data_IF_186570510644
#
_entry.id   IF_186570510644
#
_cell.length_a   1.000
_cell.length_b   1.000
_cell.length_c   1.000
_cell.angle_alpha   90.00
_cell.angle_beta   90.00
_cell.angle_gamma   90.00
#
_symmetry.space_group_name_H-M   'P 1'
#
loop_
_entity.id
_entity.type
_entity.pdbx_description
1 polymer ?
#
# COMPACT_ATOMS: atom_id res chain seq x y z
N UNK A 1 8.21 -2.06 -31.71
CA UNK A 1 8.08 -0.64 -31.41
C UNK A 1 7.11 0.44 -31.84
N UNK A 2 5.37 -0.21 -32.42
CA UNK A 2 4.36 0.05 -32.21
C UNK A 2 3.68 0.12 -31.22
N UNK A 3 4.02 -0.59 -29.84
CA UNK A 3 3.68 -0.19 -28.61
C UNK A 3 3.96 0.79 -27.95
N UNK A 4 5.72 1.32 -27.76
CA UNK A 4 6.54 1.97 -27.53
C UNK A 4 5.70 3.63 -28.31
N UNK A 5 5.45 3.62 -29.39
CA UNK A 5 4.77 4.55 -30.11
C UNK A 5 3.08 5.32 -29.63
N UNK A 6 2.76 3.72 -29.30
CA UNK A 6 1.51 3.89 -28.73
C UNK A 6 1.57 4.21 -27.23
N UNK A 7 2.54 4.46 -26.41
CA UNK A 7 2.79 4.62 -25.23
C UNK A 7 2.97 5.46 -24.86
N UNK A 8 4.03 6.07 -26.08
CA UNK A 8 4.16 7.70 -25.73
C UNK A 8 2.85 8.97 -26.15
N UNK A 9 2.25 8.36 -27.46
CA UNK A 9 1.24 9.49 -27.61
C UNK A 9 0.33 9.18 -26.86
N UNK A 10 -0.36 8.21 -25.73
CA UNK A 10 -1.04 8.28 -24.79
C UNK A 10 -0.23 8.96 -23.82
N UNK A 11 1.10 8.90 -23.39
CA UNK A 11 1.44 10.18 -22.38
C UNK A 11 1.50 11.36 -22.63
N UNK A 12 2.05 11.91 -24.18
CA UNK A 12 1.37 13.37 -24.80
C UNK A 12 0.25 13.98 -24.42
N UNK A 13 -0.53 12.99 -24.78
CA UNK A 13 -2.24 13.04 -24.73
C UNK A 13 -2.51 13.54 -23.05
N UNK A 14 -2.07 12.50 -21.98
CA UNK A 14 -2.92 12.74 -20.92
C UNK A 14 -2.08 14.31 -20.47
N UNK A 15 -0.79 14.48 -20.90
CA UNK A 15 0.35 15.71 -20.47
C UNK A 15 -0.82 17.37 -20.74
N UNK A 16 -1.06 17.10 -22.60
CA UNK A 16 -2.03 17.53 -23.34
C UNK A 16 -3.47 18.17 -22.37
N UNK A 17 -4.21 16.70 -22.17
CA UNK A 17 -5.34 16.68 -21.50
C UNK A 17 -5.64 17.50 -20.24
N UNK A 18 -4.11 17.51 -19.37
CA UNK A 18 -4.18 17.82 -17.84
C UNK A 18 -3.68 19.04 -18.26
N UNK A 19 -3.01 20.02 -18.85
CA UNK A 19 -2.42 20.93 -19.08
C UNK A 19 -4.57 22.11 -19.22
N UNK A 20 -3.97 23.15 -18.71
CA UNK A 20 -4.88 24.45 -18.95
C UNK A 20 -5.07 25.04 -20.16
N UNK A 21 -4.13 24.68 -20.99
CA UNK A 21 -4.15 25.23 -22.43
C UNK A 21 -4.37 24.30 -23.68
N UNK A 22 -4.73 23.17 -23.35
CA UNK A 22 -5.34 22.20 -23.76
C UNK A 22 -6.87 21.71 -23.22
N UNK A 23 -7.34 20.56 -23.26
CA UNK A 23 -8.70 20.50 -22.92
C UNK A 23 -9.58 20.40 -21.64
N UNK A 24 -8.46 21.12 -20.75
CA UNK A 24 -8.53 21.73 -19.44
C UNK A 24 -9.16 20.48 -18.23
N UNK A 25 -8.95 19.13 -18.83
CA UNK A 25 -9.83 18.29 -17.52
C UNK A 25 -9.21 18.18 -16.72
N UNK A 26 -8.11 18.81 -15.77
CA UNK A 26 -7.43 19.04 -14.50
C UNK A 26 -8.10 19.16 -13.53
N UNK A 27 -9.59 19.88 -13.56
CA UNK A 27 -10.60 19.49 -12.83
C UNK A 27 -11.22 18.24 -12.07
N UNK A 28 -11.29 17.83 -13.56
CA UNK A 28 -11.89 16.27 -13.29
C UNK A 28 -11.11 15.22 -13.19
N UNK A 29 -9.61 15.25 -13.40
CA UNK A 29 -9.16 14.37 -13.06
C UNK A 29 -8.71 14.35 -11.75
N UNK A 30 -8.27 16.21 -11.21
CA UNK A 30 -8.90 16.04 -9.61
C UNK A 30 -10.19 15.48 -8.79
N UNK A 31 -10.71 15.31 -9.38
CA UNK A 31 -11.97 14.75 -8.98
C UNK A 31 -11.86 13.64 -8.73
N UNK A 32 -11.69 13.04 -9.70
CA UNK A 32 -11.60 11.51 -9.91
C UNK A 32 -10.36 10.97 -8.94
N UNK A 33 -9.16 11.49 -8.84
CA UNK A 33 -8.20 11.27 -8.13
C UNK A 33 -8.75 11.56 -6.69
N UNK A 34 -9.22 12.93 -5.98
CA UNK A 34 -9.79 12.53 -4.64
C UNK A 34 -10.59 11.99 -4.05
N UNK A 35 -11.81 11.49 -5.70
CA UNK A 35 -12.90 10.35 -5.15
C UNK A 35 -12.01 8.57 -5.38
N UNK A 36 -11.07 8.78 -6.10
CA UNK A 36 -10.59 7.47 -6.21
C UNK A 36 -9.98 7.09 -4.50
N UNK A 37 -8.67 8.01 -4.25
CA UNK A 37 -8.15 8.34 -3.56
C UNK A 37 -8.60 7.67 -1.74
N UNK A 38 -10.17 7.89 -1.54
CA UNK A 38 -10.45 7.14 -0.20
C UNK A 38 -10.31 5.62 -0.32
N UNK A 39 -11.02 5.19 -1.64
CA UNK A 39 -11.29 4.03 -1.93
C UNK A 39 -10.33 3.36 -1.81
N UNK A 40 -9.08 3.67 -2.55
CA UNK A 40 -7.80 3.05 -2.39
C UNK A 40 -7.34 2.63 -0.84
N UNK A 41 -7.01 3.92 -0.32
CA UNK A 41 -6.94 3.94 1.32
C UNK A 41 -7.87 2.75 1.99
N UNK A 42 -9.04 2.82 1.67
CA UNK A 42 -9.89 1.80 2.43
C UNK A 42 -9.62 0.73 2.35
N UNK A 43 -9.16 0.17 1.12
CA UNK A 43 -8.94 -1.26 0.72
C UNK A 43 -7.47 -1.70 1.27
N UNK A 44 -6.67 -0.60 1.02
CA UNK A 44 -4.84 -0.39 1.80
C UNK A 44 -4.83 -0.83 3.00
N UNK A 45 -5.79 0.13 3.63
CA UNK A 45 -5.72 0.18 4.87
C UNK A 45 -6.67 -1.24 5.59
N UNK A 46 -7.61 -1.29 5.20
CA UNK A 46 -8.18 -3.09 5.37
C UNK A 46 -6.97 -4.23 5.34
N UNK A 47 -6.33 -3.94 3.89
CA UNK A 47 -5.60 -4.95 3.89
C UNK A 47 -4.19 -5.19 5.06
N UNK A 48 -4.13 -3.86 5.40
CA UNK A 48 -2.73 -3.75 6.65
C UNK A 48 -3.08 -3.98 7.89
N UNK A 49 -4.50 -3.65 8.39
CA UNK A 49 -5.32 -4.20 9.49
C UNK A 49 -5.10 -5.66 9.37
N UNK A 50 -5.36 -6.70 8.58
CA UNK A 50 -5.56 -8.06 8.36
C UNK A 50 -3.52 -8.58 8.48
N UNK A 51 -2.69 -7.56 7.92
CA UNK A 51 -1.69 -8.26 7.85
C UNK A 51 -0.79 -7.59 9.31
N UNK A 52 -0.88 -6.79 9.99
CA UNK A 52 -0.92 -6.18 11.51
C UNK A 52 -1.17 -6.86 12.29
N UNK A 53 -2.73 -7.90 12.25
CA UNK A 53 -3.34 -8.23 12.87
C UNK A 53 -2.41 -9.60 13.40
N UNK A 54 -1.97 -10.67 12.33
CA UNK A 54 -1.32 -11.29 11.99
C UNK A 54 0.13 -11.31 13.13
N UNK A 55 0.99 -10.33 12.28
CA UNK A 55 2.47 -9.78 12.79
C UNK A 55 1.76 -9.62 14.06
N UNK A 56 1.45 -8.86 14.99
CA UNK A 56 1.40 -8.84 16.23
C UNK A 56 1.16 -10.03 17.23
N UNK A 57 0.50 -11.07 16.34
CA UNK A 57 0.25 -12.24 17.05
C UNK A 57 1.39 -13.41 16.85
N UNK A 58 2.07 -13.37 15.85
CA UNK A 58 3.24 -14.18 15.12
C UNK A 58 4.67 -13.33 16.76
N UNK A 59 4.65 -12.42 17.08
CA UNK A 59 5.28 -11.42 17.62
C UNK A 59 5.07 -12.03 18.96
N UNK A 60 3.81 -12.29 19.72
CA UNK A 60 3.69 -12.39 21.02
C UNK A 60 4.09 -13.63 21.14
N UNK A 61 3.48 -14.27 20.48
CA UNK A 61 4.07 -15.73 19.99
C UNK A 61 5.60 -16.45 20.27
N UNK A 62 6.65 -15.88 19.75
CA UNK A 62 7.83 -15.55 19.94
C UNK A 62 7.80 -14.96 20.81
N UNK A 63 7.59 -14.07 21.61
CA UNK A 63 8.16 -13.50 22.69
C UNK A 63 7.66 -14.45 23.79
N UNK A 64 6.95 -15.41 23.68
CA UNK A 64 6.38 -16.00 24.78
C UNK A 64 7.24 -17.41 24.91
N UNK A 65 7.31 -17.68 23.80
CA UNK A 65 8.50 -19.22 24.01
C UNK A 65 9.93 -18.55 24.19
N UNK A 66 10.39 -17.71 24.13
CA UNK A 66 11.91 -16.58 24.07
C UNK A 66 11.77 -16.90 25.97
N UNK A 67 10.50 -15.96 26.77
CA UNK A 67 10.29 -16.29 27.88
C UNK A 67 10.36 -17.49 28.32
N UNK A 68 9.37 -18.75 27.82
CA UNK A 68 9.54 -19.80 28.66
C UNK A 68 10.42 -20.38 28.51
N UNK A 69 11.72 -20.38 26.98
CA UNK A 69 12.39 -21.43 27.66
C UNK A 69 14.23 -20.51 28.63
N UNK A 70 13.93 -19.45 28.20
CA UNK A 70 14.55 -18.99 29.31
C UNK A 70 14.31 -19.36 31.14
N UNK A 71 12.76 -19.45 31.46
CA UNK A 71 12.50 -19.96 32.64
C UNK A 71 12.98 -21.74 32.66
N UNK A 72 12.75 -21.98 31.70
CA UNK A 72 12.90 -23.77 31.84
C UNK A 72 14.73 -23.81 31.66
N UNK A 73 15.25 -23.06 31.02
CA UNK A 73 16.92 -23.03 31.28
C UNK A 73 17.09 -22.32 32.93
N UNK A 74 16.80 -21.67 33.39
CA UNK A 74 16.58 -21.35 34.38
C UNK A 74 16.43 -22.62 35.85
N UNK A 75 15.33 -23.16 35.27
CA UNK A 75 15.17 -24.09 36.23
C UNK A 75 16.11 -25.35 36.02
N UNK A 76 16.38 -25.73 34.91
CA UNK A 76 17.54 -26.70 34.73
C UNK A 76 18.74 -26.70 35.17
N UNK A 77 19.33 -25.45 35.85
CA UNK A 77 20.56 -25.21 36.00
C UNK A 77 20.80 -24.99 37.45
N UNK A 78 19.50 -25.21 38.39
CA UNK A 78 19.57 -25.34 39.62
C UNK A 78 19.23 -26.63 40.26
#
# INVERSE_FOLDING_TARGET
>A
MVALIVGIVFMAFAVIAVLPLGLGWWADVLQFLRGSAPVMAAFIGLIAVFIGVADIKDRIEAKKEEEQEKKEAAKAGE
#
